data_IF_092323674394
#
_entry.id   IF_092323674394
#
_cell.length_a   1.000
_cell.length_b   1.000
_cell.length_c   1.000
_cell.angle_alpha   90.00
_cell.angle_beta   90.00
_cell.angle_gamma   90.00
#
_symmetry.space_group_name_H-M   'P 1'
#
loop_
_entity.id
_entity.type
_entity.pdbx_description
1 polymer ?
#
# COMPACT_ATOMS: atom_id res chain seq x y z
N UNK A 1 -24.51 -5.84 5.26
CA UNK A 1 -23.68 -6.50 5.91
C UNK A 1 -22.61 -7.80 4.91
N UNK A 2 -21.69 -7.83 4.01
CA UNK A 2 -21.17 -9.63 3.52
C UNK A 2 -20.84 -10.00 4.59
N UNK A 3 -21.11 -11.55 4.39
CA UNK A 3 -20.87 -12.30 5.33
C UNK A 3 -19.29 -12.43 5.14
N UNK A 4 -18.40 -12.35 5.84
CA UNK A 4 -17.12 -13.11 6.50
C UNK A 4 -17.07 -14.33 6.60
N UNK A 5 -16.84 -15.00 5.80
CA UNK A 5 -16.57 -16.07 6.17
C UNK A 5 -14.88 -16.18 6.42
N UNK A 6 -14.48 -16.77 7.54
CA UNK A 6 -13.32 -17.02 7.98
C UNK A 6 -12.80 -18.55 8.32
N UNK A 7 -12.11 -19.03 7.41
CA UNK A 7 -11.90 -20.12 7.30
C UNK A 7 -10.68 -20.65 8.21
N UNK A 8 -10.58 -21.44 9.26
CA UNK A 8 -9.26 -21.74 10.37
C UNK A 8 -8.66 -23.46 10.09
N UNK A 9 -7.73 -23.18 9.01
CA UNK A 9 -6.77 -24.44 8.73
C UNK A 9 -6.04 -24.65 9.87
N UNK A 10 -6.21 -25.91 10.64
CA UNK A 10 -6.03 -26.33 11.84
C UNK A 10 -4.74 -27.52 11.61
N UNK A 11 -3.18 -27.43 11.52
CA UNK A 11 -2.46 -28.36 11.00
C UNK A 11 -2.51 -29.17 12.81
N UNK A 12 -2.27 -30.65 12.81
CA UNK A 12 -2.42 -31.30 13.73
C UNK A 12 -1.49 -31.19 15.18
N UNK A 13 -0.10 -30.88 14.45
CA UNK A 13 1.10 -31.21 14.95
C UNK A 13 1.71 -29.73 15.54
N UNK A 14 1.01 -28.75 15.31
CA UNK A 14 1.95 -27.33 15.65
C UNK A 14 0.47 -26.51 16.06
N UNK A 15 0.50 -25.91 17.39
CA UNK A 15 -0.51 -24.92 17.50
C UNK A 15 0.03 -23.49 16.75
N UNK A 16 -0.13 -23.59 15.12
CA UNK A 16 0.38 -22.28 14.23
C UNK A 16 -1.44 -22.15 14.18
N UNK A 17 -2.26 -21.00 14.78
CA UNK A 17 -3.24 -20.11 14.00
C UNK A 17 -2.68 -19.58 12.78
N UNK A 18 -3.37 -20.28 11.58
CA UNK A 18 -3.09 -19.33 10.24
C UNK A 18 -4.27 -19.15 10.28
N UNK A 19 -4.51 -17.36 10.14
CA UNK A 19 -5.79 -16.85 9.70
C UNK A 19 -5.30 -16.34 8.21
N UNK A 20 -6.25 -17.02 7.79
CA UNK A 20 -6.59 -16.84 6.28
C UNK A 20 -7.62 -15.83 6.21
N UNK A 21 -8.05 -14.68 5.98
CA UNK A 21 -9.57 -14.25 5.40
C UNK A 21 -8.97 -14.26 4.27
N UNK A 22 -10.26 -14.69 3.77
CA UNK A 22 -10.86 -14.77 2.41
C UNK A 22 -11.43 -13.80 2.23
N UNK A 23 -11.39 -12.42 1.68
CA UNK A 23 -12.40 -11.74 1.25
C UNK A 23 -12.92 -11.53 -0.02
N UNK A 24 -13.84 -11.94 -0.40
CA UNK A 24 -14.42 -12.46 -1.42
C UNK A 24 -15.47 -11.26 -1.52
N UNK A 25 -14.93 -9.73 -1.50
CA UNK A 25 -15.99 -8.71 -1.71
C UNK A 25 -15.85 -8.54 -3.49
N UNK A 26 -17.50 -8.15 -4.21
CA UNK A 26 -16.81 -7.51 -5.07
C UNK A 26 -17.11 -5.81 -4.73
N UNK A 27 -15.61 -4.79 -5.24
CA UNK A 27 -15.57 -3.88 -5.11
C UNK A 27 -16.72 -2.80 -6.03
N UNK A 28 -17.35 -3.10 -5.19
CA UNK A 28 -18.82 -1.61 -5.40
C UNK A 28 -17.72 -0.56 -4.49
N UNK A 29 -17.88 0.22 -6.07
CA UNK A 29 -17.14 1.68 -6.05
C UNK A 29 -17.45 2.38 -4.78
N UNK A 30 -16.57 2.15 -3.82
CA UNK A 30 -15.77 3.49 -3.05
C UNK A 30 -14.37 4.09 -3.78
N UNK A 31 -14.38 4.32 -4.81
CA UNK A 31 -13.26 4.90 -5.39
C UNK A 31 -12.85 6.06 -4.68
N UNK A 32 -12.25 6.60 -3.74
CA UNK A 32 -12.04 8.11 -3.75
C UNK A 32 -11.33 8.87 -4.95
N UNK A 33 -11.66 9.47 -5.44
CA UNK A 33 -11.37 10.19 -6.61
C UNK A 33 -10.17 10.74 -6.12
N UNK A 34 -8.99 10.61 -6.68
CA UNK A 34 -7.25 10.88 -6.45
C UNK A 34 -6.72 11.88 -7.58
N UNK A 35 -7.96 12.25 -8.99
CA UNK A 35 -7.76 13.66 -9.69
C UNK A 35 -7.11 14.57 -9.30
N UNK A 36 -6.39 15.12 -9.08
CA UNK A 36 -6.02 16.19 -9.10
C UNK A 36 -5.96 17.12 -7.02
N UNK A 37 -5.59 15.38 -6.41
CA UNK A 37 -5.59 15.91 -5.11
C UNK A 37 -4.09 15.40 -4.54
N UNK A 38 -3.80 16.55 -3.85
CA UNK A 38 -2.01 16.85 -3.27
C UNK A 38 -2.60 15.43 -2.07
N UNK A 39 -1.07 14.74 -2.51
CA UNK A 39 -1.12 13.13 -1.48
C UNK A 39 0.48 13.11 -0.93
N UNK A 40 0.43 13.38 0.24
CA UNK A 40 1.84 13.02 1.18
C UNK A 40 2.12 11.93 0.72
N UNK A 41 3.36 11.44 0.01
CA UNK A 41 3.78 10.25 0.28
C UNK A 41 5.11 10.24 1.58
N UNK A 42 4.96 9.70 2.52
CA UNK A 42 6.02 9.58 3.63
C UNK A 42 7.14 8.75 3.60
N UNK A 43 8.60 9.00 2.94
CA UNK A 43 9.69 7.62 3.08
C UNK A 43 9.57 7.97 1.68
N UNK A 44 11.16 8.12 1.43
CA UNK A 44 11.31 7.97 -0.14
C UNK A 44 12.29 6.50 -0.64
N UNK A 45 12.26 5.67 -0.14
CA UNK A 45 12.56 4.10 0.00
C UNK A 45 11.30 3.53 -1.44
N UNK A 46 11.75 2.14 -1.57
CA UNK A 46 11.06 1.54 -3.13
C UNK A 46 9.52 1.99 -2.61
N UNK A 47 8.97 1.26 -1.49
CA UNK A 47 7.67 1.73 -1.48
C UNK A 47 6.94 2.82 -1.52
N UNK A 48 7.80 3.86 -0.96
CA UNK A 48 7.14 5.00 -1.39
C UNK A 48 7.59 6.01 -2.76
N UNK A 49 8.31 5.55 -3.53
CA UNK A 49 8.82 5.88 -4.73
C UNK A 49 7.41 5.15 -5.27
N UNK A 50 7.32 3.74 -5.55
CA UNK A 50 5.72 3.05 -6.29
C UNK A 50 4.80 3.87 -5.96
N UNK A 51 4.44 4.30 -4.81
CA UNK A 51 3.50 5.17 -4.10
C UNK A 51 3.51 6.62 -5.11
N UNK A 52 4.49 7.09 -5.06
CA UNK A 52 4.37 8.21 -5.83
C UNK A 52 4.34 8.08 -7.55
N UNK A 53 4.64 6.97 -8.41
CA UNK A 53 4.58 7.21 -9.28
C UNK A 53 3.32 6.32 -9.40
N UNK A 54 2.28 5.70 -8.76
CA UNK A 54 0.92 5.26 -8.98
C UNK A 54 0.18 6.65 -8.62
N UNK A 55 0.33 7.50 -7.88
CA UNK A 55 -0.39 8.43 -7.04
C UNK A 55 -0.21 9.76 -8.58
N UNK A 56 1.08 9.66 -9.07
CA UNK A 56 1.13 10.26 -10.70
C UNK A 56 0.19 9.92 -11.70
N UNK A 57 0.28 8.65 -12.05
CA UNK A 57 -0.48 8.05 -13.19
C UNK A 57 -1.84 8.22 -12.77
N UNK A 58 -2.61 8.03 -11.70
CA UNK A 58 -4.37 8.26 -11.63
C UNK A 58 -4.45 9.77 -11.21
N UNK A 59 -3.60 10.53 -11.58
CA UNK A 59 -3.92 12.06 -11.94
C UNK A 59 -3.72 12.86 -10.62
N UNK A 60 -3.12 12.52 -9.34
CA UNK A 60 -2.79 12.81 -8.20
C UNK A 60 -1.75 13.71 -8.53
N UNK A 61 -1.58 14.81 -7.12
CA UNK A 61 -0.18 15.87 -6.97
C UNK A 61 0.85 15.26 -6.03
N UNK A 62 1.51 14.32 -6.02
CA UNK A 62 2.25 13.49 -5.29
C UNK A 62 3.24 14.48 -4.49
N UNK A 63 3.64 14.87 -3.14
CA UNK A 63 4.45 15.33 -2.64
C UNK A 63 5.57 14.41 -1.62
N UNK A 64 6.55 14.22 -1.78
CA UNK A 64 7.43 13.33 -0.83
C UNK A 64 8.23 13.69 -0.31
N UNK A 65 7.97 13.02 1.00
CA UNK A 65 8.19 13.73 2.49
C UNK A 65 9.24 12.68 3.39
N UNK A 66 10.75 12.99 3.49
CA UNK A 66 11.45 11.85 4.31
C UNK A 66 11.98 12.81 5.57
N UNK A 67 11.70 11.98 6.40
CA UNK A 67 12.53 12.42 7.88
C UNK A 67 14.18 12.95 8.00
N UNK A 68 14.49 12.21 6.53
CA UNK A 68 16.28 12.40 6.36
C UNK A 68 16.55 13.30 6.26
N UNK A 69 17.44 14.41 6.78
CA UNK A 69 17.66 15.50 6.40
C UNK A 69 18.73 15.69 5.44
N UNK A 70 19.95 14.52 5.29
CA UNK A 70 20.67 14.51 4.34
C UNK A 70 20.27 13.98 3.25
N UNK A 71 18.92 13.53 2.56
CA UNK A 71 18.33 13.47 1.41
C UNK A 71 18.60 13.98 0.07
N UNK A 72 18.96 13.23 -0.66
CA UNK A 72 19.22 13.68 -1.75
C UNK A 72 18.01 13.85 -2.81
N UNK A 73 17.87 15.34 -2.48
CA UNK A 73 16.36 14.85 -3.55
C UNK A 73 15.68 15.20 -5.17
N UNK A 74 17.36 15.20 -5.56
CA UNK A 74 17.41 15.18 -7.43
C UNK A 74 17.17 13.61 -7.56
N UNK A 75 18.18 12.67 -6.19
CA UNK A 75 18.13 11.68 -6.54
C UNK A 75 16.79 11.24 -6.49
N UNK A 76 16.14 11.79 -5.87
CA UNK A 76 14.31 11.01 -5.35
C UNK A 76 13.80 11.54 -6.27
N UNK A 77 13.69 12.27 -7.13
CA UNK A 77 13.05 13.43 -8.32
C UNK A 77 13.35 12.74 -9.42
N UNK A 78 14.50 11.97 -9.51
CA UNK A 78 15.29 10.89 -11.21
C UNK A 78 14.18 9.88 -10.79
N UNK A 79 13.67 9.27 -9.80
CA UNK A 79 13.04 8.07 -9.96
C UNK A 79 11.59 8.19 -9.97
N UNK A 80 11.09 9.59 -10.22
CA UNK A 80 9.73 9.23 -10.28
C UNK A 80 9.91 10.25 -11.46
N UNK A 81 10.07 9.51 -12.66
CA UNK A 81 10.37 10.40 -14.23
C UNK A 81 8.55 11.04 -14.58
N UNK A 82 7.45 10.69 -14.21
CA UNK A 82 6.85 10.34 -14.70
C UNK A 82 5.70 11.78 -14.01
N UNK A 83 6.36 11.89 -13.20
CA UNK A 83 6.01 13.33 -12.01
C UNK A 83 6.61 14.60 -11.96
N UNK A 84 6.22 15.14 -13.50
CA UNK A 84 6.40 16.15 -13.81
C UNK A 84 6.22 17.57 -12.57
N UNK A 85 7.29 18.21 -11.89
CA UNK A 85 7.22 19.21 -10.76
C UNK A 85 6.95 18.82 -9.48
N UNK A 86 7.51 17.24 -9.30
CA UNK A 86 7.32 16.50 -7.73
C UNK A 86 7.75 17.52 -6.85
N UNK A 87 7.22 18.00 -5.89
CA UNK A 87 7.84 18.28 -4.61
C UNK A 87 8.02 17.29 -3.69
N UNK A 88 9.68 17.48 -2.71
CA UNK A 88 10.43 16.67 -2.43
C UNK A 88 10.66 17.80 -0.97
N UNK A 89 10.44 16.60 -0.11
CA UNK A 89 10.73 17.51 1.43
C UNK A 89 11.79 16.62 2.28
N UNK A 90 12.87 17.26 2.81
CA UNK A 90 13.65 16.48 3.98
C UNK A 90 13.59 17.16 4.70
N UNK A 91 13.57 15.71 5.87
CA UNK A 91 13.95 16.55 7.49
C UNK A 91 12.73 17.20 8.15
N UNK A 92 12.14 18.14 7.77
CA UNK A 92 11.12 19.01 8.09
C UNK A 92 10.36 19.22 6.91
N UNK A 93 8.78 19.01 7.17
CA UNK A 93 7.64 19.34 6.36
C UNK A 93 6.75 20.78 6.65
N UNK A 94 7.16 21.43 6.09
CA UNK A 94 6.44 23.23 6.14
C UNK A 94 4.99 23.21 6.38
N UNK A 95 4.70 24.00 7.32
CA UNK A 95 3.33 23.79 7.54
C UNK A 95 2.16 23.85 6.40
N UNK A 96 2.48 25.03 5.52
CA UNK A 96 2.21 25.48 4.32
C UNK A 96 1.62 24.73 3.36
N UNK A 97 2.55 23.18 3.40
CA UNK A 97 2.82 22.42 2.27
C UNK A 97 1.55 21.15 3.24
N UNK A 98 1.26 20.97 4.91
CA UNK A 98 0.59 19.87 5.40
C UNK A 98 -0.69 20.50 5.60
N UNK A 99 -0.98 22.29 5.17
CA UNK A 99 -2.35 23.00 5.12
C UNK A 99 -3.50 22.15 3.48
N UNK A 100 -2.27 21.92 2.76
CA UNK A 100 -2.89 21.92 1.33
C UNK A 100 -2.66 20.13 1.10
N UNK A 101 -2.29 19.33 1.64
CA UNK A 101 -2.97 18.03 1.65
C UNK A 101 -4.41 17.04 1.67
N UNK A 102 -4.30 16.68 1.08
CA UNK A 102 -6.06 15.91 0.87
C UNK A 102 -5.82 14.41 1.08
N UNK A 103 -4.59 13.86 1.23
CA UNK A 103 -4.21 12.24 2.15
C UNK A 103 -3.17 12.51 2.38
N UNK A 104 -2.27 11.28 3.02
CA UNK A 104 -1.29 11.19 3.47
C UNK A 104 -0.98 9.32 3.42
N UNK A 105 -0.11 9.09 2.51
CA UNK A 105 -0.20 7.73 2.06
C UNK A 105 1.81 7.58 3.26
N UNK A 106 1.70 6.40 3.91
CA UNK A 106 2.72 6.18 4.41
C UNK A 106 3.51 4.59 4.20
N UNK A 107 4.97 5.16 3.95
CA UNK A 107 5.44 3.46 3.64
C UNK A 107 5.78 2.77 4.52
N UNK A 108 5.71 1.61 4.59
CA UNK A 108 5.73 0.62 5.67
C UNK A 108 6.84 0.96 6.71
N UNK A 109 7.86 1.44 6.66
CA UNK A 109 8.40 1.71 7.70
C UNK A 109 8.84 3.33 8.22
N UNK A 110 7.54 3.59 8.16
CA UNK A 110 7.12 4.66 8.59
C UNK A 110 6.55 4.65 10.11
N UNK A 111 6.82 5.05 11.38
CA UNK A 111 5.38 4.65 12.59
C UNK A 111 4.11 5.58 12.77
N UNK A 112 3.61 4.86 13.07
CA UNK A 112 2.22 5.87 12.97
C UNK A 112 2.03 6.96 14.42
N UNK A 113 2.52 6.31 15.07
CA UNK A 113 2.81 7.00 16.65
C UNK A 113 3.62 8.47 16.41
N UNK A 114 4.30 8.83 14.83
CA UNK A 114 5.38 9.88 15.63
C UNK A 114 4.34 11.44 15.53
N UNK A 115 4.90 12.26 15.82
CA UNK A 115 4.25 13.68 15.84
C UNK A 115 3.63 13.80 14.68
N UNK A 116 4.28 13.91 13.61
CA UNK A 116 3.86 14.13 12.53
C UNK A 116 2.59 13.26 11.86
N UNK A 117 2.67 12.50 12.23
CA UNK A 117 1.08 11.61 11.44
C UNK A 117 0.28 11.80 12.36
N UNK A 118 0.37 11.82 14.31
CA UNK A 118 -0.81 12.03 14.68
C UNK A 118 -1.19 13.16 14.74
N UNK A 119 -0.70 14.11 14.16
CA UNK A 119 -1.31 15.48 14.25
C UNK A 119 -1.83 15.97 12.68
N UNK A 120 -1.51 14.94 11.40
CA UNK A 120 -2.57 14.34 10.79
C UNK A 120 -3.84 13.96 11.30
N UNK A 121 -3.88 13.01 11.99
CA UNK A 121 -4.98 12.19 12.53
C UNK A 121 -6.03 13.64 13.11
N UNK A 122 -4.98 14.16 13.70
CA UNK A 122 -5.87 15.12 14.59
C UNK A 122 -6.46 16.19 13.75
N UNK A 123 -6.01 16.36 12.82
CA UNK A 123 -7.15 17.40 11.80
C UNK A 123 -7.57 16.58 10.84
N UNK A 124 -8.04 15.37 11.19
CA UNK A 124 -8.94 14.50 10.03
C UNK A 124 -8.54 14.79 8.42
N UNK A 125 -6.88 14.57 8.64
CA UNK A 125 -6.45 14.46 6.74
C UNK A 125 -6.62 12.67 7.46
N UNK A 126 -7.16 12.06 5.83
CA UNK A 126 -6.95 10.65 5.75
C UNK A 126 -5.55 10.18 5.86
N UNK A 127 -4.95 9.21 6.18
CA UNK A 127 -3.92 8.43 6.31
C UNK A 127 -3.90 7.19 6.04
N UNK A 128 -3.41 6.72 4.75
CA UNK A 128 -3.12 5.71 4.11
C UNK A 128 -2.16 4.82 4.37
N UNK A 129 -1.81 3.06 4.48
CA UNK A 129 -0.79 2.67 3.80
C UNK A 129 -0.35 2.49 2.70
N UNK A 130 1.00 2.41 2.27
CA UNK A 130 1.07 1.72 0.41
C UNK A 130 0.30 1.13 0.30
N UNK A 131 -0.42 -0.35 0.61
CA UNK A 131 -1.33 -1.46 0.98
C UNK A 131 -2.71 -1.23 0.24
N UNK A 132 -3.29 0.27 1.44
CA UNK A 132 -4.51 0.94 0.86
C UNK A 132 -4.18 1.62 -0.11
N UNK A 133 -4.14 2.30 -0.89
CA UNK A 133 -3.46 3.10 -1.91
C UNK A 133 -3.67 1.89 -3.06
N UNK A 134 -2.70 0.79 -2.81
CA UNK A 134 -2.62 0.28 -3.88
C UNK A 134 -3.78 -1.08 -4.58
N UNK A 135 -4.30 -1.08 -3.32
CA UNK A 135 -5.79 -2.05 -3.06
C UNK A 135 -6.57 -0.93 -3.61
N UNK A 136 -7.32 0.47 -3.37
CA UNK A 136 -8.13 1.23 -3.68
C UNK A 136 -8.06 1.62 -5.45
N UNK A 137 -6.88 1.84 -5.51
CA UNK A 137 -6.45 1.95 -7.64
C UNK A 137 -6.49 0.21 -7.90
N UNK A 138 -6.09 -0.59 -7.74
CA UNK A 138 -6.03 -1.69 -8.36
C UNK A 138 -6.94 -2.20 -8.29
N UNK A 139 -7.30 -3.57 -9.24
CA UNK A 139 -8.55 -4.22 -9.57
C UNK A 139 -8.72 -5.89 -9.44
N UNK A 140 -9.56 -6.87 -9.38
CA UNK A 140 -9.63 -7.73 -9.51
C UNK A 140 -9.95 -8.37 -7.92
N UNK A 141 -9.59 -9.65 -6.96
CA UNK A 141 -9.71 -10.46 -6.24
C UNK A 141 -8.07 -10.34 -5.09
N UNK A 142 -8.07 -10.12 -3.83
CA UNK A 142 -6.55 -10.31 -3.25
C UNK A 142 -6.93 -11.69 -2.11
N UNK A 143 -5.91 -11.84 -2.06
CA UNK A 143 -5.49 -13.29 -1.13
C UNK A 143 -4.22 -12.77 -0.39
N UNK A 144 -4.27 -11.88 0.69
CA UNK A 144 -3.47 -11.80 1.64
C UNK A 144 -2.95 -12.36 2.66
N UNK A 145 -1.90 -12.45 2.95
CA UNK A 145 -1.22 -13.66 3.75
C UNK A 145 -0.48 -12.77 4.68
N UNK A 146 -0.80 -12.69 5.91
CA UNK A 146 -0.18 -11.95 7.35
C UNK A 146 0.61 -13.47 8.37
N UNK A 147 1.16 -13.25 8.82
CA UNK A 147 1.57 -13.81 10.41
C UNK A 147 3.03 -13.72 10.86
N UNK A 148 3.04 -14.51 11.84
CA UNK A 148 4.20 -14.63 12.38
C UNK A 148 5.34 -15.02 11.42
N UNK A 149 5.32 -16.35 11.31
CA UNK A 149 6.63 -16.95 10.37
C UNK A 149 5.78 -17.34 9.24
N UNK A 150 6.23 -17.75 8.01
CA UNK A 150 6.03 -18.75 6.99
C UNK A 150 5.50 -18.16 5.86
N UNK A 151 5.28 -16.70 6.00
CA UNK A 151 4.15 -15.27 5.03
C UNK A 151 4.91 -15.90 3.81
N UNK A 152 6.10 -15.34 3.54
CA UNK A 152 6.75 -15.48 2.38
C UNK A 152 6.63 -16.76 1.48
N UNK A 153 6.92 -17.95 2.35
CA UNK A 153 7.13 -19.62 1.58
C UNK A 153 5.29 -19.83 1.53
N UNK A 154 3.97 -19.08 2.19
CA UNK A 154 2.85 -19.34 1.66
C UNK A 154 2.79 -18.94 0.95
N UNK A 155 2.97 -17.26 0.53
CA UNK A 155 2.80 -16.64 -0.38
C UNK A 155 3.39 -16.89 -1.85
N UNK A 156 4.55 -17.52 -1.34
CA UNK A 156 5.55 -17.83 -2.74
C UNK A 156 4.86 -19.53 -3.14
N UNK A 157 4.42 -20.29 -2.29
CA UNK A 157 3.07 -21.25 -2.74
C UNK A 157 1.83 -21.08 -3.53
N UNK A 158 1.28 -19.99 -2.94
CA UNK A 158 0.25 -19.93 -3.53
C UNK A 158 -0.21 -19.23 -4.68
N UNK A 159 0.76 -18.45 -4.30
CA UNK A 159 1.44 -17.73 -6.02
C UNK A 159 1.85 -18.74 -6.93
N UNK A 160 2.16 -19.44 -6.85
CA UNK A 160 2.51 -20.72 -7.77
C UNK A 160 1.18 -21.09 -8.26
N UNK A 161 0.65 -21.90 -7.07
CA UNK A 161 -0.43 -22.51 -7.25
C UNK A 161 -1.72 -21.71 -8.57
N UNK A 162 -1.98 -20.40 -7.85
CA UNK A 162 -2.54 -19.55 -8.55
C UNK A 162 -2.32 -19.18 -10.10
N UNK A 163 -0.76 -19.23 -10.68
CA UNK A 163 -0.55 -18.35 -11.77
C UNK A 163 -0.42 -20.23 -12.58
N UNK A 164 -0.67 -21.25 -12.19
CA UNK A 164 -1.01 -22.80 -12.74
C UNK A 164 -2.51 -23.02 -12.82
N UNK A 165 -3.37 -22.16 -12.51
CA UNK A 165 -4.27 -22.18 -12.60
C UNK A 165 -5.16 -21.07 -13.34
N UNK A 166 -4.44 -19.73 -13.21
CA UNK A 166 -5.27 -18.53 -13.73
C UNK A 166 -4.18 -17.62 -14.91
N UNK A 167 -4.78 -17.23 -15.93
CA UNK A 167 -3.80 -15.97 -16.42
C UNK A 167 -3.13 -15.21 -15.93
N UNK A 168 -3.67 -14.40 -15.14
CA UNK A 168 -3.23 -13.21 -14.53
C UNK A 168 -3.37 -12.92 -12.83
N UNK A 169 -2.20 -13.54 -12.40
CA UNK A 169 -1.66 -13.38 -11.17
C UNK A 169 -0.61 -12.42 -11.18
N UNK A 170 -1.01 -11.77 -9.55
CA UNK A 170 0.39 -11.14 -9.53
C UNK A 170 0.63 -11.18 -7.70
N UNK A 171 2.11 -11.52 -7.45
CA UNK A 171 2.62 -11.71 -6.18
C UNK A 171 3.12 -10.69 -5.71
N UNK A 172 2.80 -9.93 -4.90
CA UNK A 172 3.21 -8.55 -4.38
C UNK A 172 3.48 -8.40 -2.77
N UNK A 173 3.88 -7.44 -2.39
CA UNK A 173 4.03 -6.96 -0.85
C UNK A 173 5.22 -6.48 -0.65
N UNK A 174 4.90 -7.02 0.89
CA UNK A 174 6.33 -6.77 1.75
C UNK A 174 7.39 -7.34 0.96
N UNK A 175 7.48 -8.43 0.24
CA UNK A 175 8.69 -9.08 -0.35
C UNK A 175 8.67 -8.80 -1.35
N UNK A 176 9.68 -9.14 -2.09
CA UNK A 176 9.40 -8.78 -3.68
C UNK A 176 8.61 -7.32 -4.59
N UNK A 177 8.47 -7.67 -5.05
CA UNK A 177 7.88 -6.67 -5.99
C UNK A 177 6.74 -5.26 -4.77
N UNK A 178 7.07 -4.39 -4.56
CA UNK A 178 5.97 -3.02 -4.03
C UNK A 178 4.35 -3.76 -4.84
N UNK A 179 3.16 -3.33 -4.41
CA UNK A 179 1.61 -3.48 -4.87
C UNK A 179 1.43 -2.30 -5.72
N UNK A 180 1.98 -1.26 -4.98
CA UNK A 180 1.48 0.06 -5.88
C UNK A 180 2.46 0.07 -7.17
N UNK A 181 3.52 -1.04 -7.59
CA UNK A 181 3.89 -0.52 -8.85
C UNK A 181 3.27 -1.59 -9.58
N UNK A 182 2.24 -2.76 -9.38
CA UNK A 182 1.85 -3.57 -10.36
C UNK A 182 0.19 -3.03 -10.37
N UNK A 183 -0.67 -2.20 -8.94
CA UNK A 183 -2.10 -1.86 -8.99
C UNK A 183 -2.30 -1.56 -10.16
N UNK A 184 -1.93 -0.85 -11.58
CA UNK A 184 -2.60 -0.15 -12.71
C UNK A 184 -2.67 -1.83 -13.53
N UNK A 185 -2.11 -2.56 -13.64
CA UNK A 185 -1.82 -3.44 -14.44
C UNK A 185 -2.90 -4.42 -13.86
N UNK A 186 -3.72 -4.65 -12.94
CA UNK A 186 -4.76 -5.54 -12.58
C UNK A 186 -5.84 -5.25 -13.35
N UNK A 187 -6.45 -6.15 -13.65
CA UNK A 187 -7.82 -6.18 -14.26
C UNK A 187 -8.92 -7.13 -13.11
N UNK A 188 -10.19 -6.70 -13.63
CA UNK A 188 -11.29 -7.39 -12.55
C UNK A 188 -11.00 -8.68 -12.85
N UNK A 189 -10.57 -9.15 -13.46
CA UNK A 189 -10.31 -11.07 -13.89
C UNK A 189 -9.22 -10.94 -12.81
N UNK A 190 -8.02 -10.26 -12.58
CA UNK A 190 -6.81 -10.50 -11.70
C UNK A 190 -7.00 -11.53 -10.71
N UNK A 191 -6.22 -11.54 -9.95
CA UNK A 191 -5.41 -12.73 -8.42
C UNK A 191 -4.56 -12.12 -8.23
N UNK A 192 -4.64 -11.24 -6.94
CA UNK A 192 -3.14 -10.44 -6.25
C UNK A 192 -2.68 -11.63 -5.36
N UNK A 193 -1.70 -12.33 -4.95
CA UNK A 193 -1.34 -12.29 -3.77
C UNK A 193 -0.34 -11.77 -3.14
N UNK A 194 -0.93 -11.60 -1.90
CA UNK A 194 -0.16 -10.53 -1.19
C UNK A 194 0.21 -10.62 -0.02
N UNK A 195 1.81 -10.50 0.36
CA UNK A 195 2.25 -10.65 1.30
C UNK A 195 2.28 -9.09 2.36
N UNK A 196 1.59 -9.71 3.62
CA UNK A 196 1.14 -8.27 4.46
C UNK A 196 1.94 -8.41 5.90
N UNK A 197 2.84 -7.19 6.10
CA UNK A 197 3.35 -7.32 7.43
C UNK A 197 2.15 -6.35 8.27
N UNK A 198 2.51 -7.16 10.09
CA UNK A 198 1.69 -6.49 11.08
C UNK A 198 1.57 -4.64 10.68
N UNK A 199 2.65 -4.05 10.41
CA UNK A 199 2.75 -2.72 10.49
C UNK A 199 1.97 -1.88 9.28
N UNK A 200 1.87 -2.74 8.02
CA UNK A 200 1.41 -2.48 7.14
C UNK A 200 -0.12 -2.71 7.30
N UNK A 201 -1.23 -3.65 8.38
CA UNK A 201 -1.98 -3.73 8.68
C UNK A 201 -2.79 -2.43 9.77
N UNK A 202 -1.78 -1.67 10.01
CA UNK A 202 -2.01 -0.20 10.97
C UNK A 202 -2.79 0.74 10.32
N UNK A 203 -2.57 1.22 9.14
CA UNK A 203 -3.14 1.88 8.12
C UNK A 203 -3.78 1.61 7.06
N UNK A 204 -4.58 0.57 7.12
CA UNK A 204 -6.01 -0.02 5.93
C UNK A 204 -7.32 0.57 6.73
N UNK A 205 -8.09 0.93 5.74
CA UNK A 205 -9.41 0.86 5.68
C UNK A 205 -10.35 -0.03 5.06
N UNK A 206 -10.30 -0.12 3.66
CA UNK A 206 -10.70 -1.03 3.05
C UNK A 206 -10.44 -2.60 2.59
N UNK A 207 -9.07 -2.43 2.87
CA UNK A 207 -8.24 -3.66 2.72
C UNK A 207 -8.64 -4.70 3.31
#
# INVERSE_FOLDING_TARGET
MPDRTFGIIRCPDKKVKIHMSLLIGNKEEIKMNLQGKKVLVFGSGKSGIGAAELLAKVGAQPVIYDGNKDLDKETVIKKVPDCNNIEVYAGELPEEVQKRLDLAVLSPGVPTDIPLVKSFYEQGLPVWGEVELAYRTGKGRVLAITGTNGKTTTTALLGKIMSDAEDSVFVVGNIGTPYTSKALEMKDSSTTVAEISSFQLETIEEF
#
